data_IF_273416768092
#
_entry.id   IF_273416768092
#
_cell.length_a   1.000
_cell.length_b   1.000
_cell.length_c   1.000
_cell.angle_alpha   90.00
_cell.angle_beta   90.00
_cell.angle_gamma   90.00
#
_symmetry.space_group_name_H-M   'P 1'
#
loop_
_entity.id
_entity.type
_entity.pdbx_description
1 polymer ?
#
# COMPACT_ATOMS: atom_id res chain seq x y z
N UNK A 1 -5.18 -30.77 55.17
CA UNK A 1 -5.68 -31.75 54.17
C UNK A 1 -6.19 -30.36 53.71
N UNK A 2 -5.70 -29.98 52.52
CA UNK A 2 -5.58 -29.13 51.39
C UNK A 2 -6.93 -28.70 51.08
N UNK A 3 -7.90 -27.55 50.65
CA UNK A 3 -8.68 -26.54 50.20
C UNK A 3 -8.56 -26.39 49.05
N UNK A 4 -8.45 -26.84 48.05
CA UNK A 4 -8.06 -26.33 46.50
C UNK A 4 -9.05 -25.87 46.32
N UNK A 5 -9.74 -24.65 45.88
CA UNK A 5 -10.77 -24.07 45.02
C UNK A 5 -10.14 -24.06 43.48
N UNK A 6 -11.08 -24.79 43.01
CA UNK A 6 -11.17 -24.87 41.61
C UNK A 6 -10.86 -23.74 41.22
N UNK A 7 -10.28 -23.25 40.56
CA UNK A 7 -10.07 -22.18 39.37
C UNK A 7 -10.81 -22.38 37.86
N UNK A 8 -12.33 -21.66 37.64
CA UNK A 8 -13.39 -21.72 36.50
C UNK A 8 -12.02 -21.07 35.73
N UNK A 9 -12.04 -22.37 34.47
CA UNK A 9 -11.35 -21.73 33.36
C UNK A 9 -12.07 -20.93 32.49
N UNK A 10 -10.75 -19.52 32.49
CA UNK A 10 -11.01 -18.35 32.15
C UNK A 10 -10.94 -17.99 30.65
N UNK A 11 -12.60 -18.38 30.23
CA UNK A 11 -12.78 -18.37 28.32
C UNK A 11 -12.84 -16.74 27.96
N UNK A 12 -11.64 -16.34 28.19
CA UNK A 12 -11.94 -14.77 27.50
C UNK A 12 -11.72 -15.10 26.08
N UNK A 13 -12.39 -15.81 25.17
CA UNK A 13 -12.53 -15.95 24.10
C UNK A 13 -13.52 -15.55 23.78
N UNK A 14 -13.26 -13.75 23.61
CA UNK A 14 -15.12 -13.23 23.17
C UNK A 14 -14.05 -11.67 22.39
N UNK A 15 -14.50 -11.90 20.76
CA UNK A 15 -14.25 -10.48 20.15
C UNK A 15 -13.20 -9.90 19.99
N UNK A 16 -12.28 -10.22 19.17
CA UNK A 16 -11.24 -9.43 18.30
C UNK A 16 -11.40 -10.02 17.11
N UNK A 17 -12.23 -10.48 16.21
CA UNK A 17 -11.91 -10.06 14.92
C UNK A 17 -12.90 -8.77 14.47
N UNK A 18 -11.34 -7.80 14.38
CA UNK A 18 -11.55 -6.85 14.26
C UNK A 18 -10.22 -6.30 13.16
N UNK A 19 -9.74 -7.00 12.79
CA UNK A 19 -8.19 -7.04 12.53
C UNK A 19 -8.44 -6.87 11.39
N UNK A 20 -9.09 -7.42 10.11
CA UNK A 20 -9.04 -7.44 8.68
C UNK A 20 -9.95 -5.79 7.83
N UNK A 21 -10.99 -5.60 8.44
CA UNK A 21 -11.89 -4.62 7.80
C UNK A 21 -10.69 -3.03 7.59
N UNK A 22 -9.23 -3.30 6.82
CA UNK A 22 -8.66 -2.17 7.08
C UNK A 22 -6.94 -2.41 6.47
N UNK A 23 -6.92 -3.63 6.75
CA UNK A 23 -5.20 -4.02 6.23
C UNK A 23 -5.32 -3.75 4.76
N UNK A 24 -6.26 -3.91 3.55
CA UNK A 24 -5.95 -3.54 2.54
C UNK A 24 -5.61 -1.92 2.94
N UNK A 25 -6.59 -1.49 3.16
CA UNK A 25 -6.81 -0.01 2.51
C UNK A 25 -5.25 0.74 3.35
N UNK A 26 -5.17 0.18 4.81
CA UNK A 26 -3.51 0.20 5.02
C UNK A 26 -2.46 0.16 4.28
N UNK A 27 -2.11 -0.91 3.54
CA UNK A 27 -1.55 -1.41 2.26
C UNK A 27 -1.37 -0.04 1.31
N UNK A 28 -2.78 -0.12 0.97
CA UNK A 28 -2.86 0.46 -0.47
C UNK A 28 -2.35 1.77 -0.31
N UNK A 29 -2.69 2.47 0.93
CA UNK A 29 -2.10 4.09 1.34
C UNK A 29 -0.45 3.92 1.14
N UNK A 30 0.04 2.76 1.85
CA UNK A 30 1.84 2.49 2.04
C UNK A 30 1.92 2.98 0.84
N UNK A 31 1.31 2.15 -0.36
CA UNK A 31 1.74 2.02 -1.52
C UNK A 31 2.12 3.19 -2.32
N UNK A 32 0.91 3.86 -1.94
CA UNK A 32 0.82 5.05 -3.08
C UNK A 32 1.65 6.43 -2.03
N UNK A 33 1.90 6.36 -0.89
CA UNK A 33 2.69 7.30 -0.24
C UNK A 33 4.51 6.58 -0.78
N UNK A 34 4.86 5.21 -1.27
CA UNK A 34 5.44 4.78 -1.29
C UNK A 34 5.76 5.39 -2.83
N UNK A 35 4.94 5.33 -4.01
CA UNK A 35 5.27 5.42 -5.29
C UNK A 35 5.17 7.05 -5.14
N UNK A 36 4.68 8.01 -4.26
CA UNK A 36 4.71 9.60 -4.02
C UNK A 36 6.61 9.22 -4.13
N UNK A 37 7.36 9.12 -3.14
CA UNK A 37 8.42 9.18 -2.65
C UNK A 37 9.65 8.61 -4.28
N UNK A 38 8.85 7.97 -5.06
CA UNK A 38 9.85 6.73 -5.81
C UNK A 38 9.78 8.03 -6.87
N UNK A 39 8.77 8.71 -7.24
CA UNK A 39 8.14 9.63 -8.00
C UNK A 39 8.84 11.09 -7.63
N UNK A 40 8.96 11.72 -6.43
CA UNK A 40 10.07 12.97 -6.19
C UNK A 40 11.83 12.38 -6.56
N UNK A 41 12.01 11.29 -6.26
CA UNK A 41 13.67 10.83 -6.32
C UNK A 41 13.82 10.78 -7.94
N UNK A 42 12.67 10.17 -8.56
CA UNK A 42 12.96 10.14 -10.39
C UNK A 42 13.16 12.02 -10.71
N UNK A 43 11.92 12.67 -9.98
CA UNK A 43 12.12 14.31 -10.69
C UNK A 43 13.25 14.57 -10.67
N UNK A 44 13.93 14.45 -9.25
CA UNK A 44 15.39 14.96 -8.86
C UNK A 44 16.04 14.20 -9.33
N UNK A 45 16.20 13.33 -9.78
CA UNK A 45 17.43 12.57 -10.85
C UNK A 45 17.38 12.64 -12.25
N UNK A 46 16.02 13.75 -12.88
CA UNK A 46 15.70 14.04 -13.79
C UNK A 46 16.28 15.56 -14.08
N UNK A 47 16.67 16.26 -12.91
CA UNK A 47 16.30 17.30 -12.76
C UNK A 47 18.23 17.70 -12.91
N UNK A 48 18.93 16.44 -12.16
CA UNK A 48 20.28 16.56 -12.24
C UNK A 48 21.09 15.65 -13.40
N UNK A 49 20.09 15.25 -14.57
CA UNK A 49 20.47 14.39 -15.63
C UNK A 49 20.28 15.93 -16.59
N UNK A 50 19.31 16.85 -16.56
CA UNK A 50 18.85 17.82 -17.40
C UNK A 50 20.42 18.98 -17.07
N UNK A 51 20.54 19.02 -15.58
CA UNK A 51 21.69 20.54 -15.56
C UNK A 51 23.29 19.60 -15.75
N UNK A 52 23.48 18.54 -15.94
CA UNK A 52 24.55 17.70 -16.14
C UNK A 52 25.39 17.22 -14.85
N UNK A 53 24.46 17.50 -14.05
CA UNK A 53 24.90 17.08 -12.36
C UNK A 53 25.47 16.07 -12.17
N UNK A 54 24.78 15.10 -12.69
CA UNK A 54 24.46 13.82 -12.30
C UNK A 54 25.65 13.04 -12.73
N UNK A 55 26.41 12.03 -11.84
CA UNK A 55 27.42 11.59 -12.12
C UNK A 55 27.07 10.01 -12.51
N UNK A 56 25.99 9.65 -12.24
CA UNK A 56 25.54 7.88 -12.35
C UNK A 56 23.93 7.77 -13.12
N UNK A 57 23.70 8.08 -14.48
CA UNK A 57 23.12 8.09 -15.63
C UNK A 57 22.41 6.49 -14.93
N UNK A 58 23.15 5.57 -14.87
CA UNK A 58 22.34 4.30 -14.93
C UNK A 58 21.12 4.23 -13.77
N UNK A 59 21.91 5.11 -12.27
CA UNK A 59 21.04 4.93 -11.39
C UNK A 59 19.79 5.80 -11.21
N UNK A 60 20.12 7.38 -12.14
CA UNK A 60 18.90 7.78 -12.77
C UNK A 60 17.91 6.92 -13.57
N UNK A 61 18.40 6.54 -15.02
CA UNK A 61 17.75 6.12 -15.39
C UNK A 61 17.09 4.38 -14.68
N UNK A 62 17.64 4.02 -14.04
CA UNK A 62 16.66 2.75 -13.13
C UNK A 62 15.67 3.73 -12.08
N UNK A 63 15.60 4.59 -11.19
CA UNK A 63 14.99 5.01 -10.37
C UNK A 63 13.67 5.49 -11.27
N UNK A 64 13.76 6.25 -12.76
CA UNK A 64 12.96 6.85 -13.51
C UNK A 64 12.31 5.19 -14.08
N UNK A 65 12.76 4.75 -14.38
CA UNK A 65 11.95 3.24 -14.84
C UNK A 65 11.41 2.57 -14.05
N UNK A 66 11.54 2.81 -12.58
CA UNK A 66 10.69 2.04 -11.71
C UNK A 66 9.34 3.05 -11.16
N UNK A 67 9.94 4.62 -11.15
CA UNK A 67 8.62 5.47 -11.08
C UNK A 67 7.77 5.05 -11.97
N UNK A 68 7.90 4.77 -13.06
CA UNK A 68 6.74 5.26 -14.38
C UNK A 68 6.39 3.54 -14.22
N UNK A 69 7.06 2.40 -13.97
CA UNK A 69 6.16 1.29 -14.03
C UNK A 69 5.32 1.15 -12.83
N UNK A 70 6.05 1.44 -11.73
CA UNK A 70 4.65 1.21 -10.59
C UNK A 70 3.79 2.14 -10.81
N UNK A 71 4.24 3.32 -11.65
CA UNK A 71 2.52 4.38 -11.46
C UNK A 71 2.17 3.71 -12.82
N UNK A 72 2.25 3.09 -13.79
CA UNK A 72 1.35 2.13 -14.58
C UNK A 72 0.54 1.24 -13.88
N UNK A 73 1.23 0.37 -12.78
CA UNK A 73 0.68 -0.40 -11.55
C UNK A 73 -0.29 0.11 -11.48
N UNK A 74 0.00 1.31 -10.11
CA UNK A 74 -1.76 2.20 -9.94
C UNK A 74 -2.67 2.74 -10.59
N UNK A 75 -2.25 2.91 -11.67
CA UNK A 75 -3.58 3.37 -12.68
C UNK A 75 -4.19 2.79 -13.22
N UNK A 76 -3.62 1.44 -13.04
CA UNK A 76 -4.28 -0.50 -13.27
C UNK A 76 -5.49 -0.26 -11.79
N UNK A 77 -4.69 -0.06 -11.06
CA UNK A 77 -5.42 -0.46 -9.38
C UNK A 77 -6.50 0.67 -9.31
N UNK A 78 -6.43 2.15 -9.61
CA UNK A 78 -7.54 2.88 -9.65
C UNK A 78 -8.28 2.15 -10.84
N UNK A 79 -8.31 2.01 -11.89
CA UNK A 79 -9.28 2.16 -13.10
C UNK A 79 -9.92 0.62 -12.66
N UNK A 80 -9.60 -0.43 -11.94
CA UNK A 80 -10.25 -1.64 -11.37
C UNK A 80 -10.89 -1.28 -10.31
N UNK A 81 -10.58 -0.48 -8.86
CA UNK A 81 -11.22 0.04 -8.31
C UNK A 81 -12.88 0.92 -8.79
N UNK A 82 -12.31 1.50 -9.37
CA UNK A 82 -13.41 2.66 -9.99
C UNK A 82 -14.20 1.38 -10.97
N UNK A 83 -13.89 0.55 -11.55
CA UNK A 83 -14.60 -0.66 -12.07
C UNK A 83 -15.70 -1.48 -11.10
N UNK A 84 -14.78 -1.69 -10.30
CA UNK A 84 -15.92 -1.98 -9.06
C UNK A 84 -16.90 -1.87 -8.18
N UNK A 85 -16.35 -0.08 -8.02
CA UNK A 85 -17.46 0.45 -7.76
C UNK A 85 -18.68 0.86 -8.64
N UNK A 86 -18.52 1.05 -10.04
CA UNK A 86 -19.04 0.90 -10.98
C UNK A 86 -20.05 -0.63 -10.92
N UNK A 87 -19.44 -1.39 -10.83
CA UNK A 87 -20.38 -3.06 -10.83
C UNK A 87 -21.22 -2.60 -9.46
N UNK A 88 -20.91 -2.69 -8.58
CA UNK A 88 -21.84 -2.67 -7.61
C UNK A 88 -23.15 -1.54 -7.46
N UNK A 89 -23.23 -0.65 -8.33
CA UNK A 89 -23.87 0.49 -8.64
C UNK A 89 -25.03 -0.18 -9.01
N UNK A 90 -24.67 -1.40 -10.80
CA UNK A 90 -25.16 -2.00 -11.29
C UNK A 90 -26.44 -3.42 -11.16
N UNK A 91 -25.76 -3.93 -10.01
CA UNK A 91 -26.08 -5.01 -9.21
C UNK A 91 -27.56 -4.63 -8.24
N UNK A 92 -27.51 -3.25 -7.75
CA UNK A 92 -28.72 -2.32 -6.88
C UNK A 92 -29.74 -1.92 -7.90
N UNK A 93 -29.76 -2.25 -9.11
CA UNK A 93 -30.87 -1.80 -9.83
C UNK A 93 -31.69 -2.78 -10.49
#
# INVERSE_FOLDING_TARGET
>A
MQTTSAKAPNINGAGSQSGQDGEFSKLLKKSINELNQVQETSDRALADMASGQLKDLHQAAIAIGKAETSMKLMLEVRNKALSAYKEILRTQI
#
